data_IF_162635124625
#
_entry.id   IF_162635124625
#
_cell.length_a   1.000
_cell.length_b   1.000
_cell.length_c   1.000
_cell.angle_alpha   90.00
_cell.angle_beta   90.00
_cell.angle_gamma   90.00
#
_symmetry.space_group_name_H-M   'P 1'
#
loop_
_entity.id
_entity.type
_entity.pdbx_description
1 polymer ?
#
# COMPACT_ATOMS: atom_id res chain seq x y z
N UNK A 1 77.75 -60.68 -31.26
CA UNK A 1 78.03 -59.39 -31.80
C UNK A 1 76.79 -59.00 -31.17
N UNK A 2 76.87 -58.51 -29.48
CA UNK A 2 75.51 -57.92 -28.87
C UNK A 2 74.90 -56.99 -29.79
N UNK A 3 73.51 -56.44 -29.82
CA UNK A 3 72.74 -55.29 -29.92
C UNK A 3 72.23 -54.98 -28.83
N UNK A 4 72.31 -53.95 -28.42
CA UNK A 4 71.71 -53.32 -27.07
C UNK A 4 70.83 -52.09 -27.46
N UNK A 5 69.24 -52.49 -27.70
CA UNK A 5 67.95 -52.01 -27.61
C UNK A 5 67.59 -50.94 -26.48
N UNK A 6 68.05 -49.93 -26.70
CA UNK A 6 67.33 -48.88 -25.99
C UNK A 6 65.87 -48.62 -26.34
N UNK A 7 64.58 -49.13 -24.63
CA UNK A 7 63.36 -47.79 -25.02
C UNK A 7 63.53 -46.91 -24.28
N UNK A 8 62.64 -45.62 -25.49
CA UNK A 8 62.38 -44.36 -24.77
C UNK A 8 61.39 -44.65 -24.08
N UNK A 9 61.55 -43.76 -22.60
CA UNK A 9 60.82 -43.18 -21.99
C UNK A 9 59.90 -42.18 -22.13
N UNK A 10 58.76 -42.80 -21.57
CA UNK A 10 57.39 -41.78 -21.77
C UNK A 10 57.47 -40.73 -20.41
N UNK A 11 57.15 -39.55 -20.53
CA UNK A 11 57.00 -38.81 -20.03
C UNK A 11 55.68 -38.72 -19.72
N UNK A 12 54.86 -38.33 -18.62
CA UNK A 12 53.75 -37.93 -17.85
C UNK A 12 53.54 -36.45 -18.15
N UNK A 13 52.72 -36.64 -19.50
CA UNK A 13 51.94 -34.88 -19.37
C UNK A 13 50.97 -34.26 -18.50
N UNK A 14 51.65 -33.52 -17.61
CA UNK A 14 50.90 -32.73 -16.74
C UNK A 14 49.97 -31.80 -17.11
N UNK A 15 48.62 -32.00 -17.24
CA UNK A 15 47.86 -31.29 -17.62
C UNK A 15 47.28 -30.05 -16.36
N UNK A 16 47.99 -28.98 -16.74
CA UNK A 16 47.74 -27.74 -15.15
C UNK A 16 46.26 -27.56 -16.07
N UNK A 17 44.88 -28.02 -14.89
CA UNK A 17 43.77 -27.38 -15.26
C UNK A 17 43.73 -25.79 -14.37
N UNK A 18 43.78 -24.41 -15.59
CA UNK A 18 43.59 -23.61 -14.95
C UNK A 18 42.21 -23.20 -14.24
N UNK A 19 41.80 -23.56 -13.37
CA UNK A 19 40.41 -22.94 -12.72
C UNK A 19 40.61 -21.26 -12.78
N UNK A 20 39.87 -20.79 -13.89
CA UNK A 20 39.81 -19.34 -13.58
C UNK A 20 38.62 -19.29 -13.34
N UNK A 21 38.65 -18.64 -11.98
CA UNK A 21 37.71 -18.33 -10.98
C UNK A 21 37.55 -16.81 -11.50
N UNK A 22 36.41 -16.80 -12.28
CA UNK A 22 35.76 -15.43 -13.02
C UNK A 22 34.45 -15.04 -11.16
N UNK A 23 35.08 -13.85 -10.45
CA UNK A 23 34.88 -13.74 -9.65
C UNK A 23 33.54 -12.73 -10.24
N UNK A 24 32.31 -12.94 -10.64
CA UNK A 24 31.48 -12.18 -10.38
C UNK A 24 31.17 -11.24 -9.09
N UNK A 25 31.69 -9.85 -9.66
CA UNK A 25 31.15 -9.01 -9.16
C UNK A 25 29.78 -8.55 -9.31
N UNK A 26 28.53 -8.95 -8.35
CA UNK A 26 27.44 -8.43 -8.78
C UNK A 26 27.69 -6.65 -8.22
N UNK A 27 27.57 -6.24 -8.96
CA UNK A 27 27.52 -4.77 -8.74
C UNK A 27 26.07 -4.80 -8.54
N UNK A 28 25.37 -4.64 -7.03
CA UNK A 28 24.22 -4.35 -6.73
C UNK A 28 24.31 -3.22 -7.06
N UNK A 29 23.53 -3.11 -8.09
CA UNK A 29 22.52 -1.57 -8.37
C UNK A 29 22.23 -1.23 -6.93
N UNK A 30 22.25 -0.12 -6.76
CA UNK A 30 21.41 0.48 -5.60
C UNK A 30 19.90 0.67 -6.33
N UNK A 31 18.90 -0.41 -5.63
CA UNK A 31 17.27 -0.19 -6.12
C UNK A 31 17.25 1.50 -5.98
N UNK A 32 16.68 1.98 -7.23
CA UNK A 32 16.45 2.96 -7.81
C UNK A 32 15.42 3.51 -6.35
N UNK A 33 15.69 4.67 -5.51
CA UNK A 33 14.42 4.64 -4.27
C UNK A 33 13.42 5.49 -4.81
N UNK A 34 12.33 4.88 -5.19
CA UNK A 34 11.00 5.40 -5.54
C UNK A 34 10.99 6.76 -5.30
N UNK A 35 11.17 7.70 -6.27
CA UNK A 35 11.02 9.38 -6.45
C UNK A 35 10.09 9.74 -6.20
N UNK A 36 9.79 10.63 -4.98
CA UNK A 36 8.38 11.13 -4.83
C UNK A 36 8.38 12.15 -5.51
N UNK A 37 7.39 12.72 -6.48
CA UNK A 37 7.22 14.18 -6.89
C UNK A 37 6.64 15.10 -6.56
N UNK A 38 7.40 16.18 -6.03
CA UNK A 38 6.09 17.54 -5.49
C UNK A 38 5.38 18.08 -6.10
N UNK A 39 3.95 18.31 -6.14
CA UNK A 39 3.06 18.98 -7.48
C UNK A 39 2.48 20.14 -6.74
N UNK A 40 3.12 20.90 -7.68
CA UNK A 40 2.47 23.04 -7.33
C UNK A 40 1.32 22.96 -7.79
N UNK A 41 1.87 22.43 -9.12
CA UNK A 41 0.17 22.79 -10.19
C UNK A 41 0.37 21.00 -11.01
N UNK A 42 -0.63 21.19 -11.53
CA UNK A 42 -0.33 19.45 -12.47
C UNK A 42 0.20 19.83 -13.47
N UNK A 43 1.22 19.50 -14.62
CA UNK A 43 1.18 19.65 -15.78
C UNK A 43 -0.18 18.87 -16.69
N UNK A 44 -0.71 20.22 -17.24
CA UNK A 44 -1.87 20.07 -18.45
C UNK A 44 -1.60 21.18 -19.13
N UNK A 45 -1.84 20.77 -19.82
CA UNK A 45 -2.61 21.92 -21.20
C UNK A 45 -4.23 22.31 -21.01
N UNK A 46 -5.14 21.34 -20.88
CA UNK A 46 -6.10 21.46 -19.91
C UNK A 46 -6.79 22.35 -19.35
N UNK A 47 -7.68 22.87 -19.57
CA UNK A 47 -7.84 24.08 -18.85
C UNK A 47 -8.95 23.79 -17.79
N UNK A 48 -8.33 23.35 -16.25
CA UNK A 48 -8.77 22.34 -15.37
C UNK A 48 -8.28 22.49 -14.35
N UNK A 49 -9.12 23.07 -13.63
CA UNK A 49 -8.80 23.07 -11.71
C UNK A 49 -8.60 22.22 -10.62
N UNK A 50 -7.84 21.75 -9.93
CA UNK A 50 -7.73 20.44 -8.92
C UNK A 50 -8.29 21.21 -7.53
N UNK A 51 -9.16 21.03 -7.34
CA UNK A 51 -9.50 21.50 -6.11
C UNK A 51 -9.82 20.80 -4.72
N UNK A 52 -8.78 21.02 -3.87
CA UNK A 52 -8.41 20.43 -2.61
C UNK A 52 -8.96 20.88 -1.53
N UNK A 53 -9.10 19.76 -0.50
CA UNK A 53 -9.71 20.61 0.63
C UNK A 53 -8.90 19.66 1.83
N UNK A 54 -8.25 20.33 3.32
CA UNK A 54 -7.92 19.27 3.90
C UNK A 54 -8.97 19.38 5.19
N UNK A 55 -8.59 18.53 6.01
CA UNK A 55 -9.73 18.38 7.25
C UNK A 55 -8.27 17.32 8.46
N UNK A 56 -8.65 18.21 9.85
CA UNK A 56 -7.71 18.17 10.63
C UNK A 56 -7.90 17.67 12.21
N UNK A 57 -9.09 19.66 11.77
CA UNK A 57 -9.43 19.61 13.30
C UNK A 57 -10.83 19.39 13.97
N UNK A 58 -12.18 19.83 12.82
CA UNK A 58 -12.87 19.41 13.55
C UNK A 58 -13.87 18.72 11.73
N UNK A 59 -15.39 18.15 12.20
CA UNK A 59 -16.16 18.08 11.46
C UNK A 59 -16.47 19.21 10.07
N UNK A 60 -16.77 20.23 10.72
CA UNK A 60 -16.19 21.86 10.09
C UNK A 60 -17.66 21.67 8.97
N UNK A 61 -17.63 22.11 7.87
CA UNK A 61 -18.57 21.78 7.05
C UNK A 61 -18.47 21.37 5.47
N UNK A 62 -17.67 20.30 5.48
CA UNK A 62 -17.27 18.90 4.98
C UNK A 62 -18.91 18.74 4.39
N UNK A 63 -19.68 18.33 5.22
CA UNK A 63 -21.07 17.87 4.33
C UNK A 63 -21.87 19.16 3.33
N UNK A 64 -21.91 20.01 3.91
CA UNK A 64 -21.90 21.53 3.19
C UNK A 64 -21.12 21.33 1.41
N UNK A 65 -19.34 21.28 1.53
CA UNK A 65 -18.58 21.35 0.61
C UNK A 65 -19.02 20.32 -0.35
N UNK A 66 -19.25 19.21 0.22
CA UNK A 66 -19.81 17.70 -0.39
C UNK A 66 -20.78 17.88 -1.07
N UNK A 67 -22.10 18.47 -0.49
CA UNK A 67 -23.26 18.93 -1.16
C UNK A 67 -23.31 20.20 -2.69
N UNK A 68 -22.38 21.05 -2.46
CA UNK A 68 -21.84 21.97 -3.40
C UNK A 68 -21.41 20.99 -4.63
N UNK A 69 -20.49 20.53 -4.40
CA UNK A 69 -19.38 19.70 -5.14
C UNK A 69 -20.38 18.73 -5.69
N UNK A 70 -21.10 18.18 -5.17
CA UNK A 70 -22.15 16.92 -6.00
C UNK A 70 -23.18 17.83 -6.85
N UNK A 71 -23.64 18.98 -6.12
CA UNK A 71 -24.95 19.87 -7.25
C UNK A 71 -23.80 20.22 -8.26
N UNK A 72 -22.73 20.45 -8.44
CA UNK A 72 -22.47 20.60 -9.61
C UNK A 72 -21.13 19.84 -10.30
N UNK A 73 -22.03 18.15 -9.85
CA UNK A 73 -20.95 17.30 -11.01
C UNK A 73 -19.42 17.53 -10.51
N UNK A 74 -18.51 17.86 -9.47
CA UNK A 74 -17.64 18.09 -9.27
C UNK A 74 -16.60 16.69 -8.94
N UNK A 75 -15.84 16.15 -8.62
CA UNK A 75 -14.67 15.56 -7.77
C UNK A 75 -13.59 16.23 -7.72
N UNK A 76 -13.43 16.37 -6.07
CA UNK A 76 -12.70 17.35 -5.72
C UNK A 76 -11.27 16.01 -5.43
N UNK A 77 -10.36 16.53 -4.44
CA UNK A 77 -9.31 15.79 -3.74
C UNK A 77 -9.55 15.82 -2.01
N UNK A 78 -9.46 15.06 -1.17
CA UNK A 78 -9.43 15.31 0.04
C UNK A 78 -8.19 14.91 1.30
N UNK A 79 -7.79 15.81 1.43
CA UNK A 79 -6.49 15.33 2.48
C UNK A 79 -7.50 15.33 4.25
N UNK A 80 -7.46 14.13 4.50
CA UNK A 80 -7.85 13.89 5.70
C UNK A 80 -6.26 13.42 6.87
N UNK A 81 -6.74 13.88 7.85
CA UNK A 81 -6.12 13.31 8.81
C UNK A 81 -6.67 12.11 9.70
N UNK A 82 -5.73 11.00 10.14
CA UNK A 82 -6.24 10.14 10.57
C UNK A 82 -7.44 10.03 11.54
N UNK A 83 -7.22 11.21 12.42
CA UNK A 83 -8.31 11.50 13.73
C UNK A 83 -9.58 11.47 12.99
N UNK A 84 -9.71 12.62 12.02
CA UNK A 84 -10.27 12.84 11.56
C UNK A 84 -11.56 12.14 10.67
N UNK A 85 -11.04 11.13 10.06
CA UNK A 85 -11.39 9.96 9.84
C UNK A 85 -11.92 9.31 10.42
N UNK A 86 -11.62 8.82 11.77
CA UNK A 86 -12.20 7.74 12.64
C UNK A 86 -13.33 8.96 12.98
N UNK A 87 -13.40 9.90 13.23
CA UNK A 87 -14.37 10.71 14.14
C UNK A 87 -15.89 10.83 12.77
N UNK A 88 -14.97 10.89 11.61
CA UNK A 88 -16.29 11.16 10.55
C UNK A 88 -16.20 10.15 9.37
N UNK A 89 -17.08 8.86 10.33
CA UNK A 89 -16.56 7.64 8.75
C UNK A 89 -17.90 8.04 7.90
N UNK A 90 -18.96 8.33 8.05
CA UNK A 90 -20.14 8.47 7.67
C UNK A 90 -19.49 9.85 6.20
N UNK A 91 -18.99 10.59 6.81
CA UNK A 91 -18.11 11.49 5.69
C UNK A 91 -17.60 11.14 4.96
N UNK A 92 -16.37 10.12 5.23
CA UNK A 92 -15.44 9.79 5.18
C UNK A 92 -15.90 8.92 3.78
N UNK A 93 -16.95 7.88 3.71
CA UNK A 93 -17.22 7.15 3.27
C UNK A 93 -18.17 7.91 2.26
N UNK A 94 -19.01 9.06 2.25
CA UNK A 94 -19.30 9.68 1.52
C UNK A 94 -18.44 10.24 0.11
N UNK A 95 -17.30 10.48 1.04
CA UNK A 95 -16.68 10.85 -0.31
C UNK A 95 -15.72 10.20 -1.10
N UNK A 96 -15.62 8.85 -1.11
CA UNK A 96 -15.27 7.56 -1.41
C UNK A 96 -16.27 7.36 -2.78
N UNK A 97 -17.60 7.60 -2.22
CA UNK A 97 -19.17 7.21 -2.66
C UNK A 97 -19.42 8.03 -4.31
N UNK A 98 -19.05 9.41 -3.69
CA UNK A 98 -19.56 10.02 -4.55
C UNK A 98 -18.40 10.79 -5.86
N UNK A 99 -17.04 9.75 -5.67
CA UNK A 99 -15.84 9.80 -6.50
C UNK A 99 -14.69 10.58 -5.89
N UNK A 100 -15.03 11.34 -4.88
CA UNK A 100 -13.55 11.65 -4.77
C UNK A 100 -12.12 10.97 -4.12
N UNK A 101 -11.13 11.94 -4.27
CA UNK A 101 -9.59 11.37 -4.00
C UNK A 101 -9.55 11.44 -2.99
N UNK A 102 -8.68 10.84 -2.08
CA UNK A 102 -8.10 10.92 -1.10
C UNK A 102 -6.83 11.28 -0.90
N UNK A 103 -6.13 11.81 0.25
CA UNK A 103 -4.79 12.08 0.43
C UNK A 103 -4.37 12.16 1.99
N UNK A 104 -3.79 11.32 2.58
CA UNK A 104 -2.86 10.80 3.55
C UNK A 104 -2.30 12.70 3.70
N UNK A 105 -2.87 13.02 4.81
CA UNK A 105 -2.62 14.05 5.64
C UNK A 105 -1.96 14.02 7.22
N UNK A 106 -1.77 12.93 7.55
CA UNK A 106 -0.95 12.52 8.67
C UNK A 106 -2.27 11.97 9.57
N UNK A 107 -2.13 11.42 10.60
CA UNK A 107 -2.46 10.98 11.53
C UNK A 107 -3.21 12.11 12.54
N UNK A 108 -2.38 12.61 13.20
CA UNK A 108 -2.57 14.20 13.81
C UNK A 108 -1.99 15.45 13.96
N UNK A 109 -1.41 15.35 12.33
CA UNK A 109 -1.21 16.44 12.12
C UNK A 109 0.31 17.41 12.56
N UNK A 110 1.05 16.59 12.99
CA UNK A 110 2.37 17.07 13.33
C UNK A 110 3.48 17.34 12.49
N UNK A 111 4.31 18.53 12.54
CA UNK A 111 5.51 18.97 11.53
C UNK A 111 6.22 17.71 11.17
N UNK A 112 6.11 17.28 10.00
CA UNK A 112 6.97 16.07 9.59
C UNK A 112 8.70 16.51 9.68
N UNK A 113 8.53 17.47 9.61
CA UNK A 113 10.59 17.51 9.43
C UNK A 113 10.75 17.56 10.98
N UNK A 114 9.86 17.64 11.82
CA UNK A 114 10.15 17.69 13.35
C UNK A 114 10.48 16.29 14.19
N UNK A 115 9.67 15.40 13.42
CA UNK A 115 9.46 13.84 14.23
C UNK A 115 10.35 12.69 13.21
N UNK A 116 10.69 12.28 14.28
CA UNK A 116 11.25 10.11 13.16
C UNK A 116 11.15 10.27 12.17
N UNK A 117 11.93 9.04 11.66
CA UNK A 117 11.51 8.38 10.24
C UNK A 117 10.45 7.47 10.65
N UNK A 118 10.27 6.77 12.44
CA UNK A 118 9.05 5.41 12.76
C UNK A 118 8.09 6.63 13.21
N UNK A 119 7.83 7.62 13.41
CA UNK A 119 6.70 8.64 14.08
C UNK A 119 6.13 8.58 12.30
N UNK A 120 7.28 8.81 11.51
CA UNK A 120 6.28 9.50 9.95
C UNK A 120 5.55 8.62 9.69
N UNK A 121 6.76 7.14 9.80
CA UNK A 121 5.74 5.85 9.12
C UNK A 121 4.23 5.34 9.77
N UNK A 122 4.32 5.62 10.99
CA UNK A 122 3.60 5.49 12.47
C UNK A 122 2.15 6.33 11.56
N UNK A 123 2.55 7.26 11.67
CA UNK A 123 1.02 8.39 11.30
C UNK A 123 0.70 8.17 9.86
N UNK A 124 1.61 7.81 8.77
CA UNK A 124 0.78 7.44 7.55
C UNK A 124 0.19 6.25 7.47
N UNK A 125 1.12 5.41 7.90
CA UNK A 125 0.20 3.77 8.27
C UNK A 125 -0.91 4.18 9.16
N UNK A 126 -1.44 4.49 10.09
CA UNK A 126 -2.57 4.34 11.04
C UNK A 126 -3.80 5.22 10.38
N UNK A 127 -3.20 6.34 9.59
CA UNK A 127 -4.44 7.37 8.56
C UNK A 127 -4.22 5.99 7.39
N UNK A 128 -3.77 5.07 6.53
CA UNK A 128 -4.63 4.71 5.89
C UNK A 128 -4.77 3.60 6.18
N UNK A 129 -4.55 3.06 7.14
CA UNK A 129 -5.44 1.94 8.16
C UNK A 129 -6.82 2.52 8.40
N UNK A 130 -6.74 3.23 9.38
CA UNK A 130 -8.43 3.60 9.47
C UNK A 130 -9.50 4.48 8.14
N UNK A 131 -8.87 4.78 7.01
CA UNK A 131 -9.15 5.00 5.56
C UNK A 131 -9.58 3.58 4.92
N UNK A 132 -8.94 2.60 4.77
CA UNK A 132 -9.30 1.53 4.81
C UNK A 132 -9.96 0.61 5.18
N UNK A 133 -10.00 0.74 6.43
CA UNK A 133 -11.10 -0.37 7.10
C UNK A 133 -12.76 0.46 7.07
N UNK A 134 -12.71 1.92 6.98
CA UNK A 134 -14.22 2.44 7.09
C UNK A 134 -14.53 2.32 5.59
N UNK A 135 -13.77 2.50 4.58
CA UNK A 135 -14.02 2.49 3.35
C UNK A 135 -13.59 1.42 1.87
N UNK A 136 -12.66 0.83 2.19
CA UNK A 136 -11.78 -0.03 1.34
C UNK A 136 -11.08 0.76 0.31
N UNK A 137 -10.98 2.03 0.14
CA UNK A 137 -10.08 3.20 -0.49
C UNK A 137 -8.78 3.33 0.13
N UNK A 138 -8.18 3.88 -0.80
CA UNK A 138 -6.60 4.41 -0.51
C UNK A 138 -6.11 5.49 -0.58
N UNK A 139 -5.41 5.85 0.41
CA UNK A 139 -4.83 7.39 0.17
C UNK A 139 -3.67 7.57 -0.79
N UNK A 140 -3.08 6.13 -0.89
CA UNK A 140 -2.09 5.92 -2.12
C UNK A 140 -2.45 6.62 -3.68
N UNK A 141 -1.52 7.25 -4.29
CA UNK A 141 -0.38 7.71 -4.15
C UNK A 141 -0.01 9.05 -3.45
N UNK A 142 -0.82 9.60 -2.63
CA UNK A 142 -1.26 10.85 -2.31
C UNK A 142 -0.25 11.00 -0.78
N UNK A 143 0.22 12.37 -0.69
CA UNK A 143 0.77 12.78 0.35
C UNK A 143 0.76 13.91 0.57
N UNK A 144 -0.03 14.86 1.47
CA UNK A 144 0.18 16.10 1.76
C UNK A 144 0.90 16.52 3.26
N UNK A 145 2.16 17.08 3.50
CA UNK A 145 2.73 17.29 4.61
C UNK A 145 1.97 18.04 5.34
N UNK A 146 1.36 18.03 6.66
CA UNK A 146 0.86 18.91 7.87
C UNK A 146 1.75 20.50 7.44
N UNK A 147 1.12 21.57 7.33
CA UNK A 147 1.86 22.68 7.10
C UNK A 147 2.68 22.85 6.23
N UNK A 148 2.31 21.92 5.29
CA UNK A 148 3.38 22.13 3.98
C UNK A 148 4.81 21.75 3.91
N UNK A 149 5.13 21.77 5.02
CA UNK A 149 6.46 21.33 5.77
C UNK A 149 6.98 20.06 5.09
N UNK A 150 8.16 19.89 4.69
CA UNK A 150 8.94 18.79 3.89
C UNK A 150 10.43 19.48 3.88
N UNK A 151 11.33 18.13 3.70
CA UNK A 151 12.77 18.16 3.75
C UNK A 151 12.74 16.45 2.82
N UNK A 152 14.05 16.46 2.23
CA UNK A 152 14.46 15.69 1.67
C UNK A 152 14.55 14.14 2.53
N UNK A 153 14.40 14.09 3.77
CA UNK A 153 14.45 12.95 4.55
C UNK A 153 12.89 12.50 4.79
N UNK A 154 11.85 13.21 4.78
CA UNK A 154 10.46 13.48 4.73
C UNK A 154 9.79 12.84 3.26
N UNK A 155 10.57 13.45 2.69
CA UNK A 155 10.24 12.91 1.21
C UNK A 155 10.67 11.28 0.75
N UNK A 156 12.11 11.31 1.26
CA UNK A 156 12.11 9.82 1.03
C UNK A 156 11.47 8.77 2.34
N UNK A 157 11.07 9.02 3.41
CA UNK A 157 10.51 8.30 3.95
C UNK A 157 8.87 7.87 3.35
N UNK A 158 8.62 9.19 2.65
CA UNK A 158 7.35 9.03 2.32
C UNK A 158 6.98 8.02 1.01
N UNK A 159 8.17 8.26 0.52
CA UNK A 159 8.75 7.38 -1.00
C UNK A 159 8.46 6.22 -0.26
N UNK A 160 9.01 6.11 0.56
CA UNK A 160 9.52 4.32 1.16
C UNK A 160 7.76 3.38 1.53
N UNK A 161 7.09 4.34 1.82
CA UNK A 161 5.42 3.77 1.86
C UNK A 161 4.97 3.80 0.96
N UNK A 162 5.45 4.11 -0.18
CA UNK A 162 4.58 3.69 -1.71
C UNK A 162 3.31 5.08 -2.38
N UNK A 163 4.19 6.36 -0.97
CA UNK A 163 3.26 7.17 -1.64
C UNK A 163 4.50 7.94 -2.52
N UNK A 164 4.10 8.26 -4.21
CA UNK A 164 4.47 8.85 -5.11
C UNK A 164 4.26 10.63 -5.43
N UNK A 165 3.48 11.22 -4.76
CA UNK A 165 3.37 12.19 -5.03
C UNK A 165 3.09 12.99 -3.55
N UNK A 166 4.14 14.73 -3.70
CA UNK A 166 4.02 14.65 -2.47
C UNK A 166 2.70 15.95 -3.26
N UNK A 167 1.65 16.55 -2.47
CA UNK A 167 0.68 17.39 -3.07
C UNK A 167 0.61 18.80 -2.82
N UNK A 168 1.36 19.35 -2.81
CA UNK A 168 1.28 20.97 -2.41
C UNK A 168 0.39 21.98 -3.35
N UNK A 169 -0.12 22.97 -3.40
CA UNK A 169 -0.66 24.16 -3.85
C UNK A 169 -0.04 24.74 -4.95
N UNK A 170 -1.07 25.67 -5.44
CA UNK A 170 -0.78 26.53 -6.86
C UNK A 170 -0.77 27.98 -5.94
N UNK A 171 -2.30 27.96 -5.12
CA UNK A 171 -2.60 28.79 -4.09
C UNK A 171 -3.26 28.06 -3.00
N UNK A 172 -3.18 28.90 -2.04
CA UNK A 172 -3.86 28.77 -0.99
C UNK A 172 -4.93 29.94 -0.46
N UNK A 173 -6.11 29.56 -0.36
CA UNK A 173 -7.38 30.33 -0.10
C UNK A 173 -6.86 31.42 1.09
N UNK A 174 -6.24 30.92 2.62
CA UNK A 174 -5.87 31.29 3.64
C UNK A 174 -7.64 31.68 3.99
N UNK A 175 -8.52 31.00 4.06
CA UNK A 175 -10.10 31.23 4.47
C UNK A 175 -9.59 30.17 5.96
N UNK A 176 -9.10 29.99 6.40
CA UNK A 176 -8.50 29.11 7.57
C UNK A 176 -8.32 30.35 8.50
N UNK A 177 -7.33 31.02 8.06
CA UNK A 177 -6.82 32.30 8.65
C UNK A 177 -7.16 33.83 8.15
N UNK A 178 -8.94 33.45 8.60
CA UNK A 178 -9.88 34.74 8.35
C UNK A 178 -9.98 35.31 7.23
N UNK A 179 -9.55 34.73 5.90
CA UNK A 179 -9.54 35.39 4.55
C UNK A 179 -11.16 35.46 4.60
N UNK A 180 -12.14 36.37 4.10
CA UNK A 180 -13.08 37.10 3.71
C UNK A 180 -13.47 36.07 2.36
N UNK A 181 -14.81 35.39 2.48
CA UNK A 181 -15.52 35.44 1.11
C UNK A 181 -14.71 35.64 -0.53
N UNK A 182 -14.66 37.15 -0.22
CA UNK A 182 -14.56 37.69 -1.37
C UNK A 182 -12.83 37.79 -1.61
N UNK A 183 -12.48 37.94 -0.64
CA UNK A 183 -11.05 37.44 -0.71
C UNK A 183 -10.27 36.30 -1.55
N UNK A 184 -11.18 35.15 -0.79
CA UNK A 184 -10.86 33.58 -0.97
C UNK A 184 -10.97 33.96 -2.37
N UNK A 185 -11.77 34.11 -2.93
CA UNK A 185 -12.60 34.20 -4.41
C UNK A 185 -11.89 34.81 -5.39
N UNK A 186 -11.09 36.30 -4.94
CA UNK A 186 -10.30 36.90 -5.40
C UNK A 186 -8.79 36.41 -6.04
N UNK A 187 -8.29 35.42 -4.50
CA UNK A 187 -6.61 34.42 -4.56
C UNK A 187 -7.08 33.65 -5.19
N UNK A 188 -8.35 32.93 -5.73
CA UNK A 188 -8.29 31.63 -6.84
C UNK A 188 -8.27 32.18 -8.11
N UNK A 189 -9.14 32.83 -8.39
CA UNK A 189 -9.00 33.65 -9.32
C UNK A 189 -7.79 34.36 -10.55
N UNK A 190 -6.70 35.12 -9.19
CA UNK A 190 -5.81 35.41 -9.73
C UNK A 190 -4.43 34.03 -9.58
N UNK A 191 -4.85 32.99 -9.30
CA UNK A 191 -4.14 32.07 -9.49
C UNK A 191 -4.49 31.29 -10.54
N UNK A 192 -5.24 31.25 -11.08
CA UNK A 192 -5.71 30.42 -11.96
C UNK A 192 -5.39 29.90 -13.30
N UNK A 193 -4.73 28.86 -13.86
CA UNK A 193 -3.63 28.24 -14.32
C UNK A 193 -4.15 27.39 -15.09
N UNK A 194 -4.38 26.49 -16.38
CA UNK A 194 -4.47 25.01 -16.04
C UNK A 194 -3.76 24.36 -15.58
N UNK A 195 -4.11 23.05 -14.43
CA UNK A 195 -3.48 22.55 -13.52
C UNK A 195 -3.38 22.69 -12.31
N UNK A 196 -3.80 24.48 -11.59
CA UNK A 196 -3.78 25.14 -10.61
C UNK A 196 -4.38 23.86 -9.63
N UNK A 197 -3.73 23.60 -8.35
CA UNK A 197 -4.06 23.04 -7.41
C UNK A 197 -4.80 24.03 -6.56
N UNK A 198 -5.89 23.95 -5.73
CA UNK A 198 -6.56 25.22 -4.90
C UNK A 198 -6.53 24.55 -3.58
N UNK A 199 -6.20 25.30 -2.41
CA UNK A 199 -6.06 24.63 -1.10
C UNK A 199 -7.15 25.31 -0.23
N UNK A 200 -8.20 24.46 0.17
CA UNK A 200 -9.04 24.97 0.97
C UNK A 200 -8.93 24.15 2.18
N UNK A 201 -10.04 24.39 3.09
CA UNK A 201 -10.49 23.94 4.12
C UNK A 201 -11.64 23.70 4.64
N UNK A 202 -11.44 21.91 5.36
CA UNK A 202 -13.16 22.09 5.58
C UNK A 202 -13.69 22.56 7.59
N UNK A 203 -12.39 22.55 8.20
CA UNK A 203 -12.50 23.33 9.21
C UNK A 203 -13.42 24.71 9.65
N UNK A 204 -14.71 24.51 10.54
CA UNK A 204 -15.36 25.27 10.96
C UNK A 204 -14.95 27.01 10.79
N UNK A 205 -13.51 27.13 11.51
CA UNK A 205 -13.12 28.50 11.67
C UNK A 205 -12.91 28.70 9.77
N UNK A 206 -13.01 28.05 8.88
CA UNK A 206 -12.72 28.31 7.65
C UNK A 206 -13.90 28.76 6.64
N UNK A 207 -13.71 30.07 6.52
CA UNK A 207 -14.75 30.70 5.08
C UNK A 207 -14.72 29.86 3.36
N UNK A 208 -13.76 28.71 3.37
CA UNK A 208 -13.95 28.40 2.62
C UNK A 208 -15.19 27.79 1.57
N UNK A 209 -16.42 27.05 2.93
CA UNK A 209 -17.40 26.18 2.26
C UNK A 209 -18.33 27.49 1.84
N UNK A 210 -18.30 28.74 2.73
CA UNK A 210 -19.00 29.84 1.76
C UNK A 210 -18.50 30.59 0.86
N UNK A 211 -17.22 30.14 0.48
CA UNK A 211 -16.71 30.99 -0.44
C UNK A 211 -16.47 29.49 -1.84
N UNK A 212 -16.73 28.44 -1.44
CA UNK A 212 -16.77 27.55 -2.95
C UNK A 212 -17.77 27.85 -4.45
N UNK A 213 -19.16 28.26 -3.94
CA UNK A 213 -20.26 28.25 -4.65
C UNK A 213 -19.50 29.36 -6.07
N UNK A 214 -19.43 30.40 -5.57
CA UNK A 214 -18.67 31.54 -6.01
C UNK A 214 -17.59 31.78 -6.64
N UNK A 215 -16.45 30.87 -6.27
CA UNK A 215 -15.59 30.20 -6.73
C UNK A 215 -15.66 29.19 -8.27
N UNK A 216 -16.26 28.34 -7.80
CA UNK A 216 -16.88 27.75 -9.02
C UNK A 216 -17.45 28.80 -10.33
N UNK A 217 -18.42 29.39 -9.59
CA UNK A 217 -19.07 30.06 -10.75
C UNK A 217 -17.79 30.84 -11.15
N UNK A 218 -16.94 31.47 -10.73
CA UNK A 218 -15.88 32.55 -10.92
C UNK A 218 -15.01 31.03 -12.34
N UNK A 219 -14.47 30.13 -11.82
CA UNK A 219 -13.94 29.58 -12.89
C UNK A 219 -14.29 29.16 -13.74
N UNK A 220 -15.58 28.73 -14.30
CA UNK A 220 -16.53 28.31 -14.93
C UNK A 220 -16.79 29.48 -15.87
N UNK A 221 -16.70 30.60 -15.21
CA UNK A 221 -16.90 31.71 -16.37
C UNK A 221 -15.76 32.62 -17.18
N UNK A 222 -14.57 31.93 -16.66
CA UNK A 222 -13.28 31.81 -17.00
C UNK A 222 -12.69 30.92 -18.37
N UNK A 223 -13.83 29.79 -18.24
CA UNK A 223 -13.91 28.12 -19.43
C UNK A 223 -13.11 27.15 -18.48
N UNK A 224 -12.63 27.03 -16.98
CA UNK A 224 -12.27 26.18 -16.51
C UNK A 224 -13.06 25.23 -16.18
N UNK A 225 -12.74 23.98 -16.14
CA UNK A 225 -13.44 22.74 -15.97
C UNK A 225 -12.75 22.30 -14.28
N UNK A 226 -13.21 21.33 -13.77
CA UNK A 226 -12.64 20.88 -12.40
C UNK A 226 -12.59 19.23 -12.65
N UNK A 227 -11.41 18.57 -11.87
CA UNK A 227 -11.16 17.49 -11.76
C UNK A 227 -10.25 16.99 -10.79
N UNK A 228 -10.33 15.55 -9.99
CA UNK A 228 -9.90 15.01 -8.90
C UNK A 228 -8.11 15.39 -9.26
N UNK A 229 -7.40 14.71 -8.20
CA UNK A 229 -5.91 14.16 -8.75
C UNK A 229 -6.17 13.13 -9.05
N UNK A 230 -6.93 12.02 -9.28
CA UNK A 230 -6.75 10.62 -9.80
C UNK A 230 -7.39 11.28 -11.61
N UNK A 231 -8.10 11.92 -11.45
CA UNK A 231 -8.58 12.05 -12.87
C UNK A 231 -7.84 12.95 -13.61
N UNK A 232 -6.45 13.91 -12.53
CA UNK A 232 -5.00 14.59 -13.45
C UNK A 232 -3.38 14.03 -13.57
N UNK A 233 -3.91 13.35 -12.61
CA UNK A 233 -2.31 12.38 -12.20
C UNK A 233 -2.27 11.06 -12.39
N UNK A 234 -3.56 10.58 -12.14
CA UNK A 234 -4.04 9.27 -12.16
C UNK A 234 -4.14 8.42 -13.92
N UNK A 235 -4.11 9.36 -14.78
CA UNK A 235 -3.98 8.89 -16.72
C UNK A 235 -2.37 9.08 -16.62
N UNK A 236 -1.71 8.97 -16.02
CA UNK A 236 -0.29 8.83 -15.87
C UNK A 236 -0.37 7.69 -15.41
N UNK A 237 -0.33 6.41 -16.42
CA UNK A 237 -0.78 5.26 -16.19
C UNK A 237 0.41 4.32 -14.58
N UNK A 238 -0.43 4.03 -13.65
CA UNK A 238 0.49 2.90 -13.44
C UNK A 238 0.76 2.07 -13.97
N UNK A 239 2.54 1.64 -14.47
CA UNK A 239 2.86 0.70 -15.27
C UNK A 239 1.65 -0.75 -15.36
N UNK A 240 1.05 -0.37 -15.82
CA UNK A 240 0.34 -1.94 -16.19
C UNK A 240 1.02 -3.19 -15.85
N UNK A 241 2.28 -3.21 -15.67
CA UNK A 241 2.52 -4.17 -15.39
C UNK A 241 4.18 -4.26 -14.92
N UNK A 242 5.11 -4.67 -14.05
CA UNK A 242 6.29 -4.88 -13.16
C UNK A 242 6.96 -6.18 -13.27
N UNK A 243 8.12 -6.56 -13.73
CA UNK A 243 9.17 -7.25 -13.99
C UNK A 243 10.15 -6.98 -12.47
N UNK A 244 9.74 -8.39 -12.33
CA UNK A 244 10.79 -8.55 -10.93
C UNK A 244 11.94 -9.23 -11.16
N UNK A 245 13.12 -9.06 -11.51
CA UNK A 245 14.23 -9.53 -11.72
C UNK A 245 14.50 -10.70 -10.86
N UNK A 246 14.20 -10.25 -9.77
CA UNK A 246 14.67 -12.21 -8.48
C UNK A 246 14.30 -12.71 -8.52
N UNK A 247 13.05 -13.07 -9.71
CA UNK A 247 12.13 -14.19 -9.67
C UNK A 247 12.31 -14.28 -11.30
N UNK A 248 12.04 -13.68 -12.26
CA UNK A 248 12.16 -13.12 -13.67
C UNK A 248 10.67 -13.29 -14.24
N UNK A 249 9.76 -12.69 -13.04
CA UNK A 249 8.01 -12.56 -13.27
C UNK A 249 7.72 -11.48 -13.50
N UNK A 250 6.58 -11.18 -14.43
CA UNK A 250 5.94 -10.25 -14.78
C UNK A 250 5.07 -10.42 -13.51
N UNK A 251 4.12 -9.13 -13.04
CA UNK A 251 2.97 -8.98 -12.27
C UNK A 251 2.17 -7.46 -12.85
N UNK A 252 1.01 -8.11 -13.20
CA UNK A 252 0.63 -6.97 -14.15
C UNK A 252 -1.03 -6.51 -13.63
N UNK A 253 -1.43 -5.79 -14.15
CA UNK A 253 -3.16 -4.99 -13.92
C UNK A 253 -3.59 -5.17 -12.64
N UNK A 254 -4.70 -5.60 -12.25
CA UNK A 254 -5.51 -5.95 -10.90
C UNK A 254 -4.35 -6.17 -9.86
N UNK A 255 -3.43 -7.63 -10.47
CA UNK A 255 -2.61 -8.25 -9.52
C UNK A 255 -2.05 -6.90 -8.82
N UNK A 256 -1.15 -6.55 -9.77
CA UNK A 256 0.10 -5.40 -9.63
C UNK A 256 -0.40 -4.57 -8.63
N UNK A 257 -1.77 -3.69 -8.94
CA UNK A 257 -2.55 -3.24 -8.10
C UNK A 257 -3.10 -3.16 -6.85
N UNK A 258 -3.08 -5.18 -6.52
CA UNK A 258 -3.70 -5.13 -5.58
C UNK A 258 -2.43 -5.72 -4.72
N UNK A 259 -1.69 -6.11 -5.20
CA UNK A 259 -0.16 -6.54 -4.41
C UNK A 259 0.52 -4.79 -3.93
N UNK A 260 0.70 -4.01 -4.92
CA UNK A 260 0.78 -2.94 -4.09
C UNK A 260 -0.34 -1.97 -3.08
N UNK A 261 -1.21 -2.31 -3.00
CA UNK A 261 -2.32 -1.33 -1.99
C UNK A 261 -2.02 -2.52 -0.69
N UNK A 262 -2.25 -4.09 -1.02
CA UNK A 262 -2.12 -4.47 -0.28
C UNK A 262 -0.81 -5.19 0.90
N UNK A 263 0.41 -4.13 0.93
CA UNK A 263 1.57 -4.89 1.64
C UNK A 263 2.47 -5.32 0.62
N UNK A 264 2.55 -5.05 -0.50
CA UNK A 264 3.30 -5.74 -1.48
C UNK A 264 4.26 -6.95 -1.17
N UNK A 265 6.11 -6.57 -0.98
CA UNK A 265 6.86 -7.68 -0.69
C UNK A 265 6.58 -8.03 0.54
N UNK A 266 6.59 -7.38 1.21
CA UNK A 266 6.60 -7.72 2.60
C UNK A 266 5.44 -8.58 2.81
N UNK A 267 4.51 -8.56 2.76
CA UNK A 267 2.95 -9.49 3.06
C UNK A 267 2.68 -10.53 1.94
N UNK A 268 3.41 -10.25 0.76
CA UNK A 268 2.97 -11.50 -0.73
C UNK A 268 4.37 -12.24 -0.73
N UNK A 269 5.43 -11.11 -0.54
CA UNK A 269 6.34 -11.70 -1.68
C UNK A 269 6.87 -11.38 -3.17
N UNK A 270 7.46 -12.14 -3.39
CA UNK A 270 7.92 -11.63 -5.14
C UNK A 270 6.90 -12.54 -5.98
N UNK A 271 6.41 -12.58 -6.94
CA UNK A 271 5.73 -13.37 -8.03
C UNK A 271 6.53 -14.48 -8.20
N UNK A 272 6.29 -15.30 -8.42
CA UNK A 272 7.15 -16.78 -8.85
C UNK A 272 5.86 -17.58 -9.68
N UNK A 273 5.46 -16.92 -10.30
CA UNK A 273 5.05 -17.84 -11.51
C UNK A 273 4.37 -16.69 -12.13
N UNK A 274 3.93 -16.36 -13.60
CA UNK A 274 3.37 -15.64 -14.51
C UNK A 274 1.60 -15.79 -14.18
N UNK A 275 1.01 -15.66 -14.66
CA UNK A 275 -0.84 -15.39 -14.88
C UNK A 275 -0.96 -16.77 -15.42
N UNK A 276 -1.61 -17.36 -14.62
CA UNK A 276 -2.38 -18.87 -15.45
C UNK A 276 -3.63 -19.62 -14.95
N UNK A 277 -4.13 -19.78 -15.54
CA UNK A 277 -5.44 -21.61 -15.09
C UNK A 277 -5.55 -22.08 -14.58
N UNK A 278 -5.86 -21.76 -13.08
CA UNK A 278 -5.73 -23.04 -12.22
C UNK A 278 -7.13 -23.77 -11.89
N UNK A 279 -7.77 -24.73 -11.96
CA UNK A 279 -9.36 -24.92 -11.57
C UNK A 279 -9.78 -24.08 -12.50
N UNK A 280 -10.32 -23.34 -13.17
CA UNK A 280 -10.93 -22.19 -14.10
C UNK A 280 -10.76 -20.68 -13.61
N UNK A 281 -10.07 -20.79 -12.46
CA UNK A 281 -9.37 -19.45 -12.24
C UNK A 281 -8.46 -18.62 -13.04
N UNK A 282 -7.98 -17.57 -13.03
CA UNK A 282 -6.68 -16.93 -13.55
C UNK A 282 -6.27 -16.62 -12.14
N UNK A 283 -4.96 -17.54 -11.73
CA UNK A 283 -4.02 -17.52 -10.39
C UNK A 283 -2.85 -17.06 -10.66
N UNK A 284 -2.04 -16.06 -10.24
CA UNK A 284 -0.84 -15.71 -9.74
C UNK A 284 -0.23 -16.29 -8.10
N UNK A 285 1.24 -17.09 -8.38
CA UNK A 285 1.50 -17.55 -6.89
C UNK A 285 2.50 -16.22 -6.82
N UNK A 286 3.00 -16.01 -5.44
CA UNK A 286 4.01 -15.26 -4.95
C UNK A 286 4.70 -16.07 -3.83
N UNK A 287 5.90 -16.08 -3.42
CA UNK A 287 6.01 -16.31 -2.04
C UNK A 287 5.29 -16.88 -1.26
N UNK A 288 4.60 -16.23 -0.60
CA UNK A 288 4.17 -16.42 0.40
C UNK A 288 2.04 -16.60 0.02
N UNK A 289 1.65 -16.27 -1.14
CA UNK A 289 0.03 -16.00 -1.55
C UNK A 289 0.44 -17.00 -2.86
N UNK A 290 -1.29 -16.89 -3.18
CA UNK A 290 -1.65 -17.23 -4.30
C UNK A 290 -2.54 -15.79 -4.41
N UNK A 291 -2.76 -15.18 -5.82
CA UNK A 291 -3.54 -14.45 -6.40
C UNK A 291 -4.62 -14.89 -7.06
N UNK A 292 -6.25 -14.93 -6.96
CA UNK A 292 -7.15 -15.43 -7.55
C UNK A 292 -8.06 -14.37 -8.31
N UNK A 293 -8.02 -14.37 -9.67
CA UNK A 293 -8.70 -13.38 -10.40
C UNK A 293 -10.15 -13.99 -10.41
N UNK A 294 -11.60 -13.01 -9.58
CA UNK A 294 -12.19 -13.16 -9.35
C UNK A 294 -13.42 -11.53 -10.20
N UNK A 295 -13.77 -11.90 -11.47
CA UNK A 295 -14.34 -10.27 -12.15
C UNK A 295 -15.98 -10.87 -11.18
N UNK A 296 -15.83 -9.18 -10.59
CA UNK A 296 -16.80 -8.49 -10.07
C UNK A 296 -17.10 -9.19 -8.37
N UNK A 297 -16.04 -9.83 -8.26
CA UNK A 297 -16.23 -10.36 -6.77
C UNK A 297 -16.11 -8.72 -5.66
N UNK A 298 -15.01 -8.01 -5.81
CA UNK A 298 -15.14 -6.94 -5.15
C UNK A 298 -14.22 -5.83 -5.63
N UNK A 299 -15.15 -4.40 -6.31
CA UNK A 299 -14.41 -3.74 -6.90
C UNK A 299 -13.36 -3.23 -5.83
N UNK A 300 -13.36 -2.55 -4.75
CA UNK A 300 -12.22 -1.98 -3.94
C UNK A 300 -10.93 -3.21 -3.86
N UNK A 301 -10.94 -4.07 -3.95
CA UNK A 301 -10.23 -5.33 -4.16
C UNK A 301 -9.63 -5.90 -5.73
N UNK A 302 -10.22 -4.95 -6.40
CA UNK A 302 -9.20 -5.06 -7.81
C UNK A 302 -10.08 -6.12 -8.59
N UNK A 303 -10.76 -7.34 -7.68
CA UNK A 303 -11.23 -8.47 -8.33
C UNK A 303 -10.34 -9.74 -7.88
N UNK A 304 -9.18 -9.09 -6.69
CA UNK A 304 -8.12 -10.23 -6.70
C UNK A 304 -9.22 -10.74 -5.34
N UNK A 305 -9.01 -12.27 -4.70
CA UNK A 305 -9.17 -13.12 -3.59
C UNK A 305 -7.72 -13.30 -3.09
N UNK A 306 -7.57 -13.44 -2.20
CA UNK A 306 -6.42 -14.84 -1.96
C UNK A 306 -6.68 -16.00 -1.97
N UNK A 307 -6.42 -16.93 -2.32
CA UNK A 307 -5.80 -18.06 -1.89
C UNK A 307 -6.24 -18.27 -0.92
N UNK A 308 -7.15 -20.12 -0.17
CA UNK A 308 -6.93 -20.15 1.36
C UNK A 308 -6.04 -21.16 1.81
N UNK A 309 -4.48 -21.03 1.18
CA UNK A 309 -3.14 -21.92 1.24
C UNK A 309 -2.54 -22.21 2.50
N UNK A 310 -3.21 -21.92 3.91
CA UNK A 310 -3.29 -21.89 5.17
C UNK A 310 -3.95 -23.47 5.20
N UNK A 311 -5.76 -23.27 4.79
CA UNK A 311 -6.12 -24.82 4.81
C UNK A 311 -5.98 -25.51 4.03
N UNK A 312 -5.46 -25.63 2.56
CA UNK A 312 -5.15 -26.15 1.78
C UNK A 312 -3.91 -27.39 2.06
N UNK A 313 -2.47 -26.57 2.70
CA UNK A 313 -1.52 -27.10 3.48
C UNK A 313 -1.57 -27.89 4.34
N UNK A 314 -2.87 -27.39 4.88
CA UNK A 314 -2.80 -28.27 6.32
C UNK A 314 -4.48 -29.37 6.26
N UNK A 315 -4.53 -29.74 5.34
CA UNK A 315 -5.60 -30.18 4.86
C UNK A 315 -4.89 -31.72 5.85
N UNK A 316 -6.08 -32.64 6.32
CA UNK A 316 -5.50 -34.05 7.44
C UNK A 316 -4.81 -33.75 8.41
N UNK A 317 -4.46 -32.07 9.02
CA UNK A 317 -3.57 -32.23 10.47
C UNK A 317 -5.08 -31.78 11.34
N UNK A 318 -5.95 -31.53 11.36
CA UNK A 318 -7.09 -31.15 12.12
C UNK A 318 -6.99 -31.93 13.43
N UNK A 319 -6.36 -33.47 12.96
CA UNK A 319 -6.56 -34.20 14.49
C UNK A 319 -5.12 -33.93 15.94
N UNK A 320 -4.03 -33.22 14.98
CA UNK A 320 -2.96 -32.68 15.52
C UNK A 320 -3.77 -31.48 17.03
N UNK A 321 -2.93 -31.61 17.90
CA UNK A 321 -3.16 -30.59 19.08
C UNK A 321 -3.48 -29.48 18.57
N UNK A 322 -2.35 -29.09 18.19
CA UNK A 322 -2.27 -27.39 17.40
C UNK A 322 -3.61 -26.87 16.44
N UNK A 323 -4.32 -27.92 15.98
CA UNK A 323 -5.11 -27.57 15.06
C UNK A 323 -6.53 -28.09 15.22
N UNK A 324 -7.04 -28.41 16.86
CA UNK A 324 -8.14 -28.53 17.51
C UNK A 324 -8.50 -27.23 18.02
N UNK A 325 -9.67 -26.97 17.86
CA UNK A 325 -10.39 -26.05 18.42
C UNK A 325 -10.73 -26.29 20.03
N UNK A 326 -10.13 -25.19 20.17
CA UNK A 326 -10.27 -24.71 22.17
C UNK A 326 -11.58 -24.22 22.30
N UNK A 327 -11.38 -24.17 23.80
CA UNK A 327 -12.56 -23.65 24.66
C UNK A 327 -12.21 -21.85 24.60
N UNK A 328 -13.43 -21.51 24.37
CA UNK A 328 -13.18 -19.78 25.09
C UNK A 328 -12.38 -19.39 25.98
N UNK A 329 -11.11 -18.67 26.16
CA UNK A 329 -10.98 -18.05 27.34
C UNK A 329 -10.24 -16.60 27.42
N UNK A 330 -10.53 -16.30 28.34
CA UNK A 330 -10.79 -14.54 28.80
C UNK A 330 -9.04 -14.85 28.75
N UNK A 331 -8.51 -13.84 28.11
CA UNK A 331 -6.55 -13.75 28.23
C UNK A 331 -6.99 -12.13 27.61
N UNK A 332 -6.51 -11.03 28.37
CA UNK A 332 -6.64 -9.72 27.59
C UNK A 332 -5.78 -9.75 27.01
N UNK A 333 -4.23 -10.23 26.24
CA UNK A 333 -3.41 -10.70 25.01
C UNK A 333 -3.53 -11.36 24.33
N UNK A 334 -4.87 -11.63 24.47
CA UNK A 334 -5.71 -12.83 23.58
C UNK A 334 -6.66 -12.39 22.83
N UNK A 335 -7.37 -12.86 21.59
CA UNK A 335 -8.49 -12.61 21.04
C UNK A 335 -8.48 -13.82 20.34
N UNK A 336 -10.14 -14.07 20.97
CA UNK A 336 -10.82 -15.88 20.54
C UNK A 336 -11.46 -15.51 19.59
N UNK A 337 -11.31 -16.35 18.59
CA UNK A 337 -12.18 -16.32 16.61
C UNK A 337 -13.18 -17.18 16.99
N UNK A 338 -14.47 -17.30 17.38
CA UNK A 338 -15.48 -18.66 17.54
C UNK A 338 -15.65 -18.94 16.05
N UNK A 339 -15.32 -18.87 15.14
CA UNK A 339 -15.34 -19.18 13.82
C UNK A 339 -14.81 -20.21 13.48
N UNK A 340 -13.59 -20.14 14.02
CA UNK A 340 -12.31 -21.74 14.13
C UNK A 340 -12.39 -22.27 15.47
N UNK A 341 -12.32 -21.40 15.99
CA UNK A 341 -12.11 -22.02 17.96
C UNK A 341 -11.09 -21.61 18.48
N UNK A 342 -10.09 -21.04 17.67
CA UNK A 342 -9.07 -20.60 18.04
C UNK A 342 -8.60 -19.23 18.56
N UNK A 343 -7.86 -19.27 19.57
CA UNK A 343 -6.89 -17.79 19.71
C UNK A 343 -5.79 -17.27 18.89
N UNK A 344 -5.67 -16.00 19.01
CA UNK A 344 -4.62 -15.56 18.49
C UNK A 344 -4.02 -14.23 18.69
N UNK A 345 -2.67 -14.14 19.68
CA UNK A 345 -2.21 -13.18 20.88
C UNK A 345 -0.56 -12.66 20.88
N UNK A 346 -0.12 -11.99 21.74
CA UNK A 346 0.90 -11.09 21.39
C UNK A 346 1.11 -10.90 20.20
N UNK A 347 2.71 -11.26 19.64
CA UNK A 347 2.96 -10.21 18.19
C UNK A 347 2.49 -10.74 17.02
N UNK A 348 1.67 -11.99 17.14
CA UNK A 348 1.05 -12.55 15.99
C UNK A 348 -0.33 -12.25 15.76
N UNK A 349 -0.84 -11.51 16.94
CA UNK A 349 -2.25 -10.39 17.28
C UNK A 349 -2.03 -9.32 16.36
N UNK A 350 -0.73 -8.99 16.81
CA UNK A 350 -0.18 -6.98 16.65
C UNK A 350 0.26 -7.19 15.26
N UNK A 351 0.91 -8.22 14.69
CA UNK A 351 1.73 -8.32 13.25
C UNK A 351 -0.66 -8.27 12.09
N UNK A 352 -0.82 -9.27 12.81
CA UNK A 352 -2.40 -9.67 11.78
C UNK A 352 -3.11 -8.45 11.91
N UNK A 353 -3.19 -7.44 13.08
CA UNK A 353 -3.71 -6.45 13.21
C UNK A 353 -3.68 -5.37 11.96
N UNK A 354 -2.33 -5.28 12.32
CA UNK A 354 -1.51 -4.05 11.42
C UNK A 354 -1.26 -4.37 9.91
N UNK A 355 -0.91 -5.27 9.20
CA UNK A 355 -0.92 -5.93 8.10
C UNK A 355 -2.14 -6.20 7.12
N UNK A 356 -3.27 -6.12 7.64
CA UNK A 356 -4.44 -6.26 6.75
C UNK A 356 -5.92 -7.49 7.10
N UNK A 357 -5.24 -7.80 8.56
CA UNK A 357 -6.44 -9.24 9.57
C UNK A 357 -6.66 -10.08 8.86
N UNK A 358 -8.18 -10.18 8.67
CA UNK A 358 -9.21 -10.99 8.23
C UNK A 358 -9.15 -11.17 6.88
N UNK A 359 -8.75 -10.01 6.02
CA UNK A 359 -8.58 -9.73 4.80
C UNK A 359 -7.35 -10.80 3.69
N UNK A 360 -6.35 -10.09 4.83
CA UNK A 360 -5.16 -10.70 4.03
C UNK A 360 -4.97 -12.39 4.94
N UNK A 361 -5.15 -12.92 6.22
CA UNK A 361 -4.53 -14.05 6.65
C UNK A 361 -5.72 -14.81 6.55
N UNK A 362 -6.94 -13.96 6.80
CA UNK A 362 -8.10 -14.86 7.10
C UNK A 362 -8.06 -15.16 8.44
N UNK A 363 -9.07 -16.01 9.33
CA UNK A 363 -9.02 -16.67 10.66
C UNK A 363 -7.89 -17.57 11.11
N UNK A 364 -7.03 -17.87 12.30
CA UNK A 364 -6.30 -18.39 12.82
C UNK A 364 -7.09 -19.74 12.60
N UNK A 365 -6.22 -20.68 11.91
CA UNK A 365 -7.03 -22.06 12.18
C UNK A 365 -6.28 -23.15 12.96
N UNK A 366 -4.98 -23.25 13.86
CA UNK A 366 -4.56 -23.08 14.57
C UNK A 366 -3.89 -22.55 15.86
N UNK A 367 -3.38 -23.27 17.27
CA UNK A 367 -2.94 -22.52 18.42
C UNK A 367 -1.62 -22.13 17.53
N UNK A 368 -0.49 -21.24 18.26
CA UNK A 368 0.70 -21.58 17.98
C UNK A 368 0.57 -22.61 18.62
N UNK A 369 2.40 -22.93 17.91
CA UNK A 369 3.32 -24.42 18.35
C UNK A 369 4.63 -24.36 17.36
N UNK A 370 5.45 -25.19 17.80
CA UNK A 370 6.60 -25.12 16.61
C UNK A 370 6.92 -26.21 15.50
N UNK A 371 7.56 -25.58 14.79
CA UNK A 371 7.08 -26.03 13.33
C UNK A 371 8.63 -25.54 12.76
N UNK A 372 9.53 -26.55 12.56
CA UNK A 372 10.92 -26.07 11.92
C UNK A 372 11.43 -25.40 12.59
N UNK A 373 11.63 -25.32 13.70
CA UNK A 373 12.50 -24.25 14.85
C UNK A 373 12.15 -23.30 14.90
N UNK A 374 11.11 -22.79 13.99
CA UNK A 374 9.64 -21.66 14.61
C UNK A 374 8.55 -21.72 15.23
N UNK A 375 8.68 -20.99 16.63
CA UNK A 375 7.06 -20.30 16.46
C UNK A 375 6.38 -19.88 15.58
N UNK A 376 4.85 -20.50 15.01
CA UNK A 376 4.32 -20.63 13.93
C UNK A 376 2.79 -20.69 14.21
N UNK A 377 2.06 -19.84 13.42
CA UNK A 377 0.85 -20.26 13.78
C UNK A 377 -0.46 -20.37 12.19
N UNK A 378 -0.78 -21.17 12.29
CA UNK A 378 -2.08 -21.14 10.82
C UNK A 378 -2.75 -20.00 10.96
N UNK A 379 -2.74 -19.63 9.44
CA UNK A 379 -4.62 -18.96 9.35
C UNK A 379 -5.09 -19.66 7.51
N UNK A 380 -6.21 -19.23 7.67
CA UNK A 380 -6.97 -19.76 6.45
C UNK A 380 -6.34 -19.44 5.34
N UNK A 381 -5.68 -18.06 5.14
CA UNK A 381 -4.75 -17.67 3.53
C UNK A 381 -3.39 -18.06 4.08
N UNK A 382 -2.73 -17.84 5.30
CA UNK A 382 -0.98 -17.64 5.46
C UNK A 382 -0.61 -18.11 6.99
N UNK A 383 0.56 -17.87 7.16
CA UNK A 383 1.33 -18.59 8.33
C UNK A 383 1.76 -17.77 8.90
N UNK A 384 2.08 -17.29 9.84
CA UNK A 384 3.03 -16.15 10.52
C UNK A 384 3.72 -16.53 11.41
N UNK A 385 4.93 -16.81 11.50
CA UNK A 385 6.52 -17.19 12.00
C UNK A 385 7.70 -16.08 12.51
N UNK A 386 7.52 -16.61 13.90
CA UNK A 386 8.42 -15.74 14.43
C UNK A 386 9.53 -16.25 14.80
N UNK A 387 10.34 -14.78 14.46
CA UNK A 387 11.96 -14.97 13.79
C UNK A 387 12.58 -14.16 15.01
N UNK A 388 13.00 -14.75 16.50
CA UNK A 388 13.97 -14.03 17.63
C UNK A 388 15.00 -13.37 17.08
N UNK A 389 16.22 -14.25 16.28
CA UNK A 389 16.87 -13.52 15.64
C UNK A 389 17.04 -12.39 14.57
N UNK A 390 15.84 -11.98 14.26
CA UNK A 390 15.45 -10.81 13.77
C UNK A 390 15.51 -9.44 14.63
N UNK A 391 15.71 -8.12 14.17
CA UNK A 391 15.22 -7.29 14.28
C UNK A 391 14.07 -7.38 14.88
N UNK A 392 13.30 -6.42 15.49
CA UNK A 392 12.21 -6.58 16.36
C UNK A 392 11.23 -6.03 15.73
N UNK A 393 11.15 -5.34 14.94
CA UNK A 393 10.36 -4.85 13.79
C UNK A 393 9.83 -6.17 12.56
N UNK A 394 11.10 -6.74 12.53
CA UNK A 394 10.90 -7.93 11.49
C UNK A 394 10.75 -9.72 12.36
N UNK A 395 10.72 -9.60 13.09
CA UNK A 395 10.25 -10.86 13.99
C UNK A 395 9.43 -11.84 13.91
N UNK A 396 7.97 -11.16 13.21
CA UNK A 396 6.90 -11.85 12.67
C UNK A 396 6.95 -11.74 11.50
N UNK A 397 7.04 -13.01 10.68
CA UNK A 397 7.28 -12.96 9.13
C UNK A 397 6.09 -13.69 8.52
N UNK A 398 5.57 -13.62 7.36
CA UNK A 398 4.73 -14.19 6.60
C UNK A 398 5.43 -15.52 6.17
N UNK A 399 4.97 -17.26 6.44
CA UNK A 399 5.37 -18.21 5.76
C UNK A 399 5.78 -18.00 4.12
N UNK A 400 6.35 -19.07 3.66
CA UNK A 400 6.65 -19.02 2.34
C UNK A 400 5.75 -20.29 1.49
N UNK A 401 4.44 -20.12 1.99
CA UNK A 401 3.24 -21.17 1.45
C UNK A 401 2.79 -20.95 0.26
N UNK A 402 2.71 -19.99 -0.58
CA UNK A 402 2.78 -19.67 -1.94
C UNK A 402 3.83 -20.68 -2.34
N UNK A 403 4.80 -20.55 -2.65
CA UNK A 403 6.09 -21.52 -2.50
C UNK A 403 6.10 -22.86 -2.42
N UNK A 404 5.65 -23.10 -1.11
CA UNK A 404 5.03 -24.13 -0.62
C UNK A 404 4.30 -25.37 -1.58
N UNK A 405 3.24 -24.35 -1.71
CA UNK A 405 1.98 -24.87 -2.25
C UNK A 405 2.52 -25.24 -4.00
N UNK A 406 2.48 -24.39 -4.49
CA UNK A 406 3.46 -24.12 -5.98
C UNK A 406 3.97 -25.55 -6.34
N UNK A 407 5.15 -25.43 -5.68
CA UNK A 407 5.88 -27.08 -5.68
C UNK A 407 5.71 -28.22 -5.18
N UNK A 408 4.53 -28.29 -4.43
CA UNK A 408 3.62 -29.30 -4.25
C UNK A 408 2.63 -29.58 -5.65
N UNK A 409 2.53 -28.71 -6.04
CA UNK A 409 1.42 -29.33 -6.95
C UNK A 409 2.46 -29.43 -8.37
N UNK A 410 3.02 -28.51 -8.64
CA UNK A 410 4.51 -28.61 -9.89
C UNK A 410 5.78 -28.96 -9.31
N UNK A 411 6.06 -29.99 -9.18
CA UNK A 411 7.41 -30.12 -8.81
C UNK A 411 8.01 -30.70 -9.83
N UNK A 412 9.47 -29.82 -10.10
CA UNK A 412 10.38 -29.19 -10.63
C UNK A 412 11.43 -30.63 -11.36
#
# INVERSE_FOLDING_TARGET
MRTCSTRPALLPSLVLIFVLLCNLIVVSLPAQAASIQTITTIPTTSPTIALTFDAGSDRGFAEQILNTLKANGIHASFGMTGLWAQQNPDLLKRMVDEGHTLINHSWDHPDFTTISSDQRASQLQRTETVIKNETGATTLPYFRPPFGAYNQSVLNDVAALGYRYNIMWTVDTLGWNGASVSEIRQRVINAATPGAVVLMHVGAASQDAAALPGVIQDLRARGYGFASLNDLLGGQAQPEQRYFPQTGHWLSHGMLRYWEAFGGLATFGYPITEEFTEGGVTVQYFERARFEWHPGAWPARYDILLGRLGVELTTGRQAEASFRPIQAASDANCTFYQATGHRLCFGFRDYWNSHGGLAIFGYPISEEFQENGYTVQYFERQRLEYHPENPPAWRVLGGLLGSQRYQSLYPS
#
